data_IF_826844573326
#
_entry.id   IF_826844573326
#
_cell.length_a   1.000
_cell.length_b   1.000
_cell.length_c   1.000
_cell.angle_alpha   90.00
_cell.angle_beta   90.00
_cell.angle_gamma   90.00
#
_symmetry.space_group_name_H-M   'P 1'
#
loop_
_entity.id
_entity.type
_entity.pdbx_description
1 polymer ?
#
# COMPACT_ATOMS: atom_id res chain seq x y z
N UNK A 1 -23.30 -7.24 -31.48
CA UNK A 1 -23.76 -6.61 -29.90
C UNK A 1 -22.54 -7.23 -29.08
N UNK A 2 -22.46 -6.83 -27.91
CA UNK A 2 -22.51 -5.11 -27.13
C UNK A 2 -21.05 -4.93 -26.90
N UNK A 3 -20.17 -4.28 -27.79
CA UNK A 3 -20.44 -2.06 -26.80
C UNK A 3 -19.70 -2.39 -25.13
N UNK A 4 -19.10 -2.47 -24.86
CA UNK A 4 -18.14 -1.33 -23.61
C UNK A 4 -19.22 -1.54 -22.65
N UNK A 5 -18.79 -1.70 -21.73
CA UNK A 5 -18.99 -1.47 -20.11
C UNK A 5 -18.36 -1.95 -19.10
N UNK A 6 -17.29 -1.63 -18.60
CA UNK A 6 -16.56 -1.73 -17.42
C UNK A 6 -16.02 -0.26 -17.09
N UNK A 7 -16.30 1.20 -16.80
CA UNK A 7 -16.31 2.21 -16.18
C UNK A 7 -15.28 1.96 -15.68
N UNK A 8 -14.20 1.84 -15.95
CA UNK A 8 -12.80 2.32 -14.85
C UNK A 8 -13.07 3.42 -13.63
N UNK A 9 -14.21 2.73 -12.69
CA UNK A 9 -14.86 3.46 -12.11
C UNK A 9 -13.58 4.05 -11.04
N UNK A 10 -13.10 5.54 -10.97
CA UNK A 10 -12.27 5.72 -10.03
C UNK A 10 -12.50 5.00 -8.57
N UNK A 11 -11.44 4.33 -8.21
CA UNK A 11 -12.46 3.39 -6.79
C UNK A 11 -11.63 1.97 -6.30
N UNK A 12 -10.59 1.49 -7.35
CA UNK A 12 -10.28 -0.15 -7.50
C UNK A 12 -8.92 0.25 -5.97
N UNK A 13 -9.06 0.26 -5.15
CA UNK A 13 -8.22 -0.17 -3.60
C UNK A 13 -8.99 -1.32 -2.87
N UNK A 14 -8.37 -2.46 -3.46
CA UNK A 14 -8.16 -3.96 -2.85
C UNK A 14 -8.14 -4.00 -1.52
N UNK A 15 -8.65 -4.05 -0.28
CA UNK A 15 -8.37 -4.51 1.00
C UNK A 15 -7.96 -5.90 1.13
N UNK A 16 -6.52 -5.82 1.75
CA UNK A 16 -5.89 -6.81 1.69
C UNK A 16 -5.74 -7.52 3.44
N UNK A 17 -5.71 -8.47 3.52
CA UNK A 17 -5.52 -8.87 5.05
C UNK A 17 -4.20 -9.25 5.51
N UNK A 18 -2.83 -8.86 6.41
CA UNK A 18 -1.73 -9.12 6.42
C UNK A 18 -1.84 -9.73 7.96
N UNK A 19 -0.32 -10.37 8.29
CA UNK A 19 -0.17 -10.56 9.73
C UNK A 19 1.31 -9.99 9.46
N UNK A 20 1.83 -9.06 10.91
CA UNK A 20 2.29 -8.55 11.03
C UNK A 20 2.94 -8.81 12.23
N UNK A 21 4.76 -8.74 12.61
CA UNK A 21 5.50 -9.03 13.87
C UNK A 21 4.43 -8.01 15.07
N UNK A 22 4.41 -7.96 16.36
CA UNK A 22 4.45 -6.57 16.94
C UNK A 22 5.60 -5.81 17.04
N UNK A 23 6.89 -5.89 16.52
CA UNK A 23 7.88 -5.15 16.87
C UNK A 23 7.84 -4.15 15.48
N UNK A 24 7.14 -4.95 14.50
CA UNK A 24 7.01 -4.15 13.14
C UNK A 24 5.79 -3.28 13.60
N UNK A 25 5.45 -3.67 14.11
CA UNK A 25 3.11 -2.85 14.36
C UNK A 25 3.94 -1.65 15.07
N UNK A 26 4.66 -1.77 16.14
CA UNK A 26 4.95 -0.81 16.89
C UNK A 26 6.29 0.44 16.18
N UNK A 27 6.43 -0.06 15.43
CA UNK A 27 7.75 1.44 14.43
C UNK A 27 6.77 1.83 13.53
N UNK A 28 6.22 1.01 12.97
CA UNK A 28 4.65 1.54 11.89
C UNK A 28 4.04 2.89 12.56
N UNK A 29 3.13 2.53 13.63
CA UNK A 29 2.52 3.03 14.78
C UNK A 29 3.27 4.49 15.07
N UNK A 30 4.64 4.04 15.85
CA UNK A 30 5.46 5.08 15.86
C UNK A 30 5.78 6.73 15.10
N UNK A 31 5.94 6.13 13.70
CA UNK A 31 6.07 6.82 12.59
C UNK A 31 4.81 7.50 12.32
N UNK A 32 3.58 6.74 12.16
CA UNK A 32 2.60 7.56 11.92
C UNK A 32 1.67 8.47 13.40
N UNK A 33 2.21 7.91 14.60
CA UNK A 33 1.86 9.15 15.31
C UNK A 33 3.10 10.40 15.30
N UNK A 34 4.45 10.41 15.04
CA UNK A 34 5.21 11.62 14.43
C UNK A 34 4.61 12.10 13.25
N UNK A 35 3.89 11.80 13.03
CA UNK A 35 3.23 12.31 11.63
C UNK A 35 4.20 12.18 10.32
N UNK A 36 5.27 11.56 10.25
CA UNK A 36 5.80 11.20 9.11
C UNK A 36 4.61 10.45 7.94
N UNK A 37 3.96 9.68 8.38
CA UNK A 37 2.80 8.97 7.41
C UNK A 37 1.45 9.21 8.00
N UNK A 38 0.40 9.36 7.12
CA UNK A 38 -0.69 9.65 7.19
C UNK A 38 -1.37 8.98 8.39
N UNK A 39 -1.26 7.40 7.60
CA UNK A 39 -2.01 6.25 8.64
C UNK A 39 -1.43 5.16 8.35
N UNK A 40 -1.46 3.67 8.54
CA UNK A 40 -0.58 2.67 8.50
C UNK A 40 -0.64 2.09 7.00
N UNK A 41 -2.06 2.25 6.50
CA UNK A 41 -2.32 1.72 4.66
C UNK A 41 -1.36 2.76 4.36
N UNK A 42 -1.24 4.26 4.40
CA UNK A 42 -0.12 4.74 3.41
C UNK A 42 1.22 4.63 3.54
N UNK A 43 2.14 4.25 4.75
CA UNK A 43 3.02 3.16 4.91
C UNK A 43 3.10 2.12 4.38
N UNK A 44 2.41 1.45 4.45
CA UNK A 44 2.41 -0.28 3.53
C UNK A 44 2.41 0.00 2.06
N UNK A 45 1.24 0.73 1.64
CA UNK A 45 1.48 1.38 0.28
C UNK A 45 2.55 2.07 -0.77
N UNK A 46 3.36 3.25 0.63
CA UNK A 46 4.97 3.13 -0.09
C UNK A 46 6.28 2.86 0.19
N UNK A 47 5.69 1.78 1.12
CA UNK A 47 6.93 0.45 1.18
C UNK A 47 6.72 -0.63 0.10
N UNK A 48 5.47 -1.21 -0.15
CA UNK A 48 5.35 -1.69 -1.60
C UNK A 48 5.71 -1.22 -2.90
N UNK A 49 5.26 0.16 -3.02
CA UNK A 49 6.12 0.70 -4.04
C UNK A 49 7.63 0.71 -4.21
N UNK A 50 7.87 1.03 -3.22
CA UNK A 50 9.54 1.26 -3.08
C UNK A 50 10.54 -0.31 -3.58
N UNK A 51 9.36 -1.41 -2.86
CA UNK A 51 9.80 -2.53 -2.97
C UNK A 51 10.18 -3.36 -4.47
N UNK A 52 8.30 -2.90 -5.38
CA UNK A 52 8.68 -3.10 -6.72
C UNK A 52 9.61 -2.06 -7.67
N UNK A 53 9.68 -1.25 -7.19
CA UNK A 53 10.87 0.19 -7.93
C UNK A 53 12.06 -0.73 -8.17
N UNK A 54 12.44 -1.56 -6.62
CA UNK A 54 13.92 -1.68 -6.43
C UNK A 54 14.40 -3.19 -7.40
N UNK A 55 12.94 -3.87 -7.47
CA UNK A 55 12.67 -4.94 -8.49
C UNK A 55 12.36 -5.26 -9.84
N UNK A 56 11.93 -3.69 -9.95
CA UNK A 56 11.76 -3.49 -11.44
C UNK A 56 12.75 -3.34 -12.56
N UNK A 57 13.65 -2.71 -11.83
CA UNK A 57 15.18 -2.51 -12.16
C UNK A 57 16.23 -3.88 -12.35
N UNK A 58 16.20 -4.05 -13.24
CA UNK A 58 16.48 -5.52 -14.17
C UNK A 58 18.35 -5.63 -13.85
N UNK A 59 18.16 -6.26 -13.42
CA UNK A 59 19.74 -6.75 -12.73
C UNK A 59 20.59 -7.43 -13.83
#
# INVERSE_FOLDING_TARGET
MGVRDLRSKAGDSEKITITLGFIDLGQIDLLVHEGFYSNRTDFIRTAIRNQLTTHAMPR
#
